data_IF_556459051032
#
_entry.id   IF_556459051032
#
_cell.length_a   1.000
_cell.length_b   1.000
_cell.length_c   1.000
_cell.angle_alpha   90.00
_cell.angle_beta   90.00
_cell.angle_gamma   90.00
#
_symmetry.space_group_name_H-M   'P 1'
#
loop_
_entity.id
_entity.type
_entity.pdbx_description
1 polymer ?
#
# COMPACT_ATOMS: atom_id res chain seq x y z
N UNK A 1 -11.43 12.39 31.18
CA UNK A 1 -10.59 12.02 29.95
C UNK A 1 -10.85 12.09 28.42
N UNK A 2 -10.90 12.94 28.01
CA UNK A 2 -11.20 13.86 26.68
C UNK A 2 -10.89 13.21 25.41
N UNK A 3 -10.64 12.16 24.44
CA UNK A 3 -9.34 12.06 23.49
C UNK A 3 -9.53 12.79 22.35
N UNK A 4 -8.71 13.25 22.30
CA UNK A 4 -8.49 14.45 21.30
C UNK A 4 -8.70 13.72 19.80
N UNK A 5 -9.50 13.76 19.07
CA UNK A 5 -10.04 13.29 17.67
C UNK A 5 -9.69 14.26 16.53
N UNK A 6 -9.08 15.20 16.73
CA UNK A 6 -9.02 16.32 15.69
C UNK A 6 -8.19 16.37 14.76
N UNK A 7 -7.04 14.92 14.74
CA UNK A 7 -5.57 14.86 14.20
C UNK A 7 -6.23 13.92 12.70
N UNK A 8 -7.33 13.43 12.78
CA UNK A 8 -7.56 12.55 11.14
C UNK A 8 -8.78 13.16 10.23
N UNK A 9 -8.66 13.62 9.00
CA UNK A 9 -9.04 14.16 7.84
C UNK A 9 -9.52 13.10 7.17
N UNK A 10 -10.69 13.09 6.54
CA UNK A 10 -10.96 11.85 4.95
C UNK A 10 -9.94 12.67 4.03
N UNK A 11 -9.87 11.51 3.21
CA UNK A 11 -9.02 11.42 2.05
C UNK A 11 -9.37 12.84 0.90
N UNK A 12 -11.20 12.84 0.81
CA UNK A 12 -11.89 13.90 0.00
C UNK A 12 -11.77 15.62 0.50
N UNK A 13 -11.43 15.78 1.83
CA UNK A 13 -10.58 16.89 2.01
C UNK A 13 -9.34 17.28 1.50
N UNK A 14 -8.87 16.62 0.89
CA UNK A 14 -7.26 17.18 0.26
C UNK A 14 -7.11 16.49 -1.68
N UNK A 15 -7.08 17.13 -2.60
CA UNK A 15 -6.58 16.64 -4.06
C UNK A 15 -5.80 16.05 -3.67
N UNK A 16 -5.70 14.89 -4.71
CA UNK A 16 -4.63 13.91 -4.73
C UNK A 16 -2.81 14.15 -4.93
N UNK A 17 -3.38 15.37 -5.64
CA UNK A 17 -2.00 16.14 -5.69
C UNK A 17 -1.26 16.59 -4.30
N UNK A 18 -1.96 16.44 -3.20
CA UNK A 18 -1.11 16.92 -2.25
C UNK A 18 -0.58 15.87 -1.23
N UNK A 19 -0.75 14.79 -1.75
CA UNK A 19 0.15 13.61 -1.11
C UNK A 19 1.62 13.22 -2.03
N UNK A 20 2.76 13.17 -0.81
CA UNK A 20 4.27 12.54 -1.95
C UNK A 20 3.91 11.51 -2.33
N UNK A 21 4.76 11.38 -3.50
CA UNK A 21 4.89 10.18 -4.15
C UNK A 21 5.07 8.67 -3.32
N UNK A 22 6.09 8.84 -2.14
CA UNK A 22 6.32 7.66 -1.41
C UNK A 22 5.64 7.45 -0.26
N UNK A 23 4.13 8.42 -0.12
CA UNK A 23 2.99 8.16 0.72
C UNK A 23 2.29 6.96 -0.11
N UNK A 24 1.90 7.27 -1.52
CA UNK A 24 1.62 6.37 -2.42
C UNK A 24 2.01 5.33 -2.76
N UNK A 25 3.05 5.19 -3.26
CA UNK A 25 4.07 4.20 -3.24
C UNK A 25 4.04 3.21 -1.78
N UNK A 26 4.27 3.75 -0.83
CA UNK A 26 3.90 2.86 0.53
C UNK A 26 2.63 2.10 0.44
N UNK A 27 1.49 2.66 0.21
CA UNK A 27 0.16 2.04 -0.18
C UNK A 27 -0.17 1.11 -1.14
N UNK A 28 0.25 1.36 -2.37
CA UNK A 28 0.82 0.38 -2.91
C UNK A 28 1.46 -0.73 -3.08
N UNK A 29 2.57 -0.63 -2.23
CA UNK A 29 3.45 -1.94 -2.13
C UNK A 29 2.51 -3.16 -1.53
N UNK A 30 1.95 -2.08 -0.52
CA UNK A 30 1.33 -3.17 0.76
C UNK A 30 0.14 -3.40 -0.38
N UNK A 31 -0.57 -2.78 -1.01
CA UNK A 31 -2.15 -3.43 -1.50
C UNK A 31 -1.94 -4.29 -2.73
N UNK A 32 -0.55 -4.40 -3.35
CA UNK A 32 -0.31 -5.18 -4.43
C UNK A 32 -0.16 -6.24 -3.49
N UNK A 33 0.90 -6.24 -2.31
CA UNK A 33 1.33 -7.73 -1.62
C UNK A 33 0.06 -8.51 -1.19
N UNK A 34 -0.84 -7.52 -0.24
CA UNK A 34 -2.56 -8.62 0.04
C UNK A 34 -3.23 -8.54 -1.16
N UNK A 35 -3.28 -8.03 -2.53
CA UNK A 35 -3.88 -7.89 -3.44
C UNK A 35 -5.50 -7.48 -2.61
N UNK A 36 -5.54 -6.19 -2.44
CA UNK A 36 -6.51 -5.93 -2.09
C UNK A 36 -7.25 -5.67 -3.09
N UNK A 37 -8.58 -6.00 -3.06
CA UNK A 37 -9.74 -5.63 -4.22
C UNK A 37 -10.37 -4.65 -3.98
N UNK A 38 -10.49 -3.76 -2.95
CA UNK A 38 -11.26 -2.32 -2.39
C UNK A 38 -10.37 -1.56 -2.15
N UNK A 39 -9.14 -1.16 -2.48
CA UNK A 39 -8.83 0.21 -2.55
C UNK A 39 -9.23 1.33 -3.49
N UNK A 40 -9.90 2.23 -2.67
CA UNK A 40 -10.56 3.84 -2.90
C UNK A 40 -9.69 4.71 -2.21
N UNK A 41 -9.94 5.80 -2.57
CA UNK A 41 -9.89 6.99 -2.19
C UNK A 41 -10.32 6.84 -0.51
N UNK A 42 -11.41 6.48 -0.16
CA UNK A 42 -12.02 6.24 1.21
C UNK A 42 -11.80 5.40 2.18
N UNK A 43 -10.90 4.56 1.75
CA UNK A 43 -9.92 3.98 2.60
C UNK A 43 -8.78 3.91 2.80
N UNK A 44 -8.33 5.82 2.63
CA UNK A 44 -7.00 5.95 3.24
C UNK A 44 -7.43 7.42 3.83
N UNK A 45 -6.81 7.59 4.88
CA UNK A 45 -6.70 8.52 6.45
C UNK A 45 -5.78 9.20 5.76
N UNK A 46 -5.93 10.64 6.08
CA UNK A 46 -4.85 11.68 5.79
C UNK A 46 -4.58 11.98 7.62
N UNK A 47 -2.96 11.69 7.50
CA UNK A 47 -3.03 12.57 8.97
C UNK A 47 -1.78 13.33 8.75
N UNK A 48 -1.80 14.28 9.36
CA UNK A 48 -1.21 15.78 9.36
C UNK A 48 0.22 15.89 10.08
N UNK A 49 1.38 15.67 9.36
CA UNK A 49 2.73 16.01 10.09
C UNK A 49 3.25 17.09 10.32
N UNK A 50 2.93 17.76 11.90
CA UNK A 50 3.24 18.67 12.27
C UNK A 50 4.88 18.88 12.37
N UNK A 51 5.84 18.39 11.48
CA UNK A 51 7.71 18.71 11.37
C UNK A 51 7.52 20.31 11.97
N UNK A 52 7.74 20.68 13.06
CA UNK A 52 8.11 22.07 13.60
C UNK A 52 8.96 22.97 13.07
N UNK A 53 8.37 23.34 12.28
CA UNK A 53 9.09 24.76 11.24
C UNK A 53 9.97 24.15 9.66
N UNK A 54 9.30 23.29 9.12
CA UNK A 54 9.62 23.14 7.80
C UNK A 54 8.47 23.80 6.91
N UNK A 55 8.85 24.36 6.00
CA UNK A 55 7.79 24.66 5.26
C UNK A 55 6.99 23.62 4.07
N UNK A 56 6.15 23.22 4.61
CA UNK A 56 5.13 22.66 3.77
C UNK A 56 4.48 21.98 4.36
N UNK A 57 3.57 21.45 4.11
CA UNK A 57 2.13 20.22 4.27
C UNK A 57 2.78 18.90 4.53
N UNK A 58 3.25 18.63 5.18
CA UNK A 58 3.63 16.84 5.23
C UNK A 58 2.40 16.64 5.75
N UNK A 59 1.81 15.51 5.02
CA UNK A 59 1.07 14.44 5.32
C UNK A 59 1.28 13.33 4.96
N UNK A 60 0.76 12.30 5.79
CA UNK A 60 0.89 10.96 5.85
C UNK A 60 -0.59 10.14 5.12
N UNK A 61 -0.35 9.30 4.26
CA UNK A 61 -1.97 8.26 3.98
C UNK A 61 -1.29 7.52 5.11
N UNK A 62 -2.28 7.02 5.68
CA UNK A 62 -2.33 5.70 6.51
C UNK A 62 -3.56 4.75 5.46
N UNK A 63 -3.31 3.63 5.31
CA UNK A 63 -4.64 3.00 4.67
C UNK A 63 -5.14 2.35 6.02
N UNK A 64 -6.38 2.05 5.16
CA UNK A 64 -7.44 1.66 5.93
C UNK A 64 -8.22 0.44 5.63
N UNK A 65 -9.30 -0.11 6.51
CA UNK A 65 -10.04 -0.88 5.50
C UNK A 65 -9.58 -2.04 5.09
N UNK A 66 -9.02 -3.34 5.43
CA UNK A 66 -8.28 -4.36 4.46
C UNK A 66 -9.48 -5.48 4.77
N UNK A 67 -10.24 -5.07 4.53
CA UNK A 67 -11.61 -6.61 4.90
C UNK A 67 -11.73 -7.78 3.64
N UNK A 68 -11.49 -7.01 2.75
CA UNK A 68 -11.37 -7.50 1.07
C UNK A 68 -9.65 -7.61 0.80
N UNK A 69 -9.29 -8.06 1.30
CA UNK A 69 -7.63 -8.54 1.42
C UNK A 69 -7.57 -9.75 1.60
N UNK A 70 -5.99 -10.53 0.52
CA UNK A 70 -5.70 -11.73 0.91
C UNK A 70 -7.46 -12.80 0.36
N UNK A 71 -7.39 -12.66 -1.13
CA UNK A 71 -8.36 -14.05 -1.76
C UNK A 71 -7.67 -15.07 -1.63
N UNK A 72 -8.70 -16.12 -1.88
CA UNK A 72 -7.82 -17.78 -2.27
C UNK A 72 -7.60 -17.69 -3.40
N UNK A 73 -8.03 -16.92 -4.58
CA UNK A 73 -7.80 -17.24 -5.43
C UNK A 73 -7.28 -15.64 -6.83
N UNK A 74 -6.58 -15.52 -7.43
CA UNK A 74 -6.44 -14.47 -8.53
C UNK A 74 -7.10 -13.81 -8.41
N UNK A 75 -7.80 -12.56 -8.10
CA UNK A 75 -8.62 -11.95 -8.38
C UNK A 75 -8.21 -10.55 -9.45
N UNK A 76 -8.95 -9.87 -10.09
CA UNK A 76 -8.61 -8.48 -10.95
C UNK A 76 -8.69 -7.48 -10.06
N UNK A 77 -8.10 -7.59 -8.86
CA UNK A 77 -8.20 -5.79 -8.01
C UNK A 77 -8.46 -4.69 -8.79
N UNK A 78 -8.99 -3.54 -8.52
CA UNK A 78 -9.06 -2.22 -8.76
C UNK A 78 -8.53 -1.38 -7.92
N UNK A 79 -7.29 -0.89 -8.03
CA UNK A 79 -6.75 0.18 -7.59
C UNK A 79 -6.78 1.89 -7.60
N UNK A 80 -7.39 2.59 -7.28
CA UNK A 80 -7.71 4.00 -7.47
C UNK A 80 -6.20 4.37 -7.67
N UNK A 81 -5.25 4.57 -6.92
CA UNK A 81 -4.11 5.16 -6.69
C UNK A 81 -3.62 4.91 -8.46
N UNK A 82 -4.07 3.76 -8.99
CA UNK A 82 -3.17 4.11 -10.22
C UNK A 82 -3.52 4.98 -11.11
N UNK A 83 -4.59 5.72 -10.98
CA UNK A 83 -4.88 7.43 -11.84
C UNK A 83 -4.40 8.60 -10.90
N UNK A 84 -3.51 8.35 -10.10
CA UNK A 84 -2.95 9.26 -9.21
C UNK A 84 -1.29 9.32 -10.04
N UNK A 85 -1.13 10.58 -10.30
CA UNK A 85 0.20 11.00 -11.19
C UNK A 85 1.55 10.59 -10.37
N UNK A 86 1.44 10.29 -9.18
CA UNK A 86 2.44 9.57 -8.17
C UNK A 86 2.87 8.33 -8.73
N UNK A 87 1.79 7.42 -9.08
CA UNK A 87 1.85 5.75 -9.24
C UNK A 87 2.24 5.86 -10.72
N UNK A 88 2.42 6.49 -11.81
CA UNK A 88 3.31 6.59 -12.70
C UNK A 88 4.55 7.44 -12.92
N UNK A 89 5.43 7.60 -10.91
CA UNK A 89 6.67 7.92 -11.22
C UNK A 89 7.46 6.86 -10.56
N UNK A 90 8.89 6.51 -11.14
CA UNK A 90 9.37 5.38 -11.11
C UNK A 90 9.52 5.66 -8.89
N UNK A 91 9.74 4.16 -8.74
CA UNK A 91 10.52 3.83 -7.12
C UNK A 91 11.43 4.64 -6.85
N UNK A 92 11.36 5.17 -5.56
CA UNK A 92 12.77 5.74 -5.46
C UNK A 92 13.85 4.04 -4.68
N UNK A 93 15.20 4.61 -4.62
CA UNK A 93 15.93 3.97 -4.25
C UNK A 93 15.70 2.55 -2.82
N UNK A 94 14.98 3.78 -2.14
CA UNK A 94 14.87 3.44 -0.66
C UNK A 94 13.61 2.21 -0.87
N UNK A 95 12.65 2.51 -2.00
CA UNK A 95 11.60 1.87 -1.97
C UNK A 95 11.65 0.11 -2.51
N UNK A 96 12.72 0.40 -3.30
CA UNK A 96 13.34 -0.63 -4.21
C UNK A 96 13.90 -1.55 -3.46
N UNK A 97 14.69 -0.55 -2.41
CA UNK A 97 15.71 -1.81 -1.33
C UNK A 97 14.97 -2.34 -0.23
N UNK A 98 13.26 -1.45 0.06
CA UNK A 98 12.52 -2.39 0.64
C UNK A 98 11.74 -3.37 0.10
N UNK A 99 11.50 -3.53 -0.83
CA UNK A 99 10.87 -4.69 -1.85
C UNK A 99 11.60 -5.32 -2.07
N UNK A 100 12.88 -5.25 -2.68
CA UNK A 100 14.18 -6.38 -2.71
C UNK A 100 14.59 -6.95 -1.23
N UNK A 101 14.06 -6.25 -0.14
CA UNK A 101 14.23 -6.72 1.32
C UNK A 101 13.43 -8.19 1.79
N UNK A 102 11.73 -7.75 0.81
CA UNK A 102 10.75 -8.64 1.56
C UNK A 102 10.81 -10.28 1.46
N UNK A 103 10.79 -11.40 2.22
CA UNK A 103 10.64 -12.75 1.83
C UNK A 103 9.64 -12.75 1.87
N UNK A 104 8.86 -13.37 0.95
CA UNK A 104 7.70 -14.24 0.74
C UNK A 104 7.39 -15.56 1.82
N UNK A 105 8.72 -16.10 2.09
CA UNK A 105 8.25 -17.01 2.63
C UNK A 105 8.28 -17.02 4.17
N UNK A 106 9.13 -16.40 4.33
CA UNK A 106 9.30 -15.37 6.11
C UNK A 106 8.04 -15.03 6.94
N UNK A 107 7.61 -14.63 5.62
CA UNK A 107 5.96 -13.59 5.37
C UNK A 107 4.48 -14.73 5.82
N UNK A 108 5.24 -16.23 5.16
CA UNK A 108 4.18 -16.93 4.83
C UNK A 108 4.07 -17.44 7.03
N UNK A 109 5.46 -17.87 6.96
CA UNK A 109 5.53 -18.66 8.50
C UNK A 109 5.22 -17.66 9.63
N UNK A 110 5.41 -16.02 9.26
CA UNK A 110 5.06 -15.02 10.26
C UNK A 110 3.35 -15.45 10.29
N UNK A 111 2.99 -14.55 9.05
CA UNK A 111 1.69 -15.34 8.89
C UNK A 111 0.89 -16.30 9.41
N UNK A 112 1.28 -17.45 9.21
CA UNK A 112 0.89 -18.92 9.59
C UNK A 112 0.49 -19.04 11.16
N UNK A 113 2.12 -18.58 11.53
CA UNK A 113 1.96 -17.98 13.38
C UNK A 113 0.89 -17.36 13.85
N UNK A 114 1.23 -16.22 13.36
CA UNK A 114 -0.03 -14.70 13.99
C UNK A 114 -1.55 -14.93 13.90
N UNK A 115 -1.72 -15.88 12.51
CA UNK A 115 -3.08 -15.56 12.11
C UNK A 115 -3.46 -17.10 11.94
N UNK A 116 -3.84 -18.12 12.92
CA UNK A 116 -4.00 -19.24 12.84
C UNK A 116 -5.43 -19.33 12.06
N UNK A 117 -6.57 -18.78 11.48
CA UNK A 117 -7.58 -18.58 11.12
C UNK A 117 -7.24 -18.55 9.69
N UNK A 118 -5.92 -17.79 9.12
CA UNK A 118 -5.79 -17.85 7.58
C UNK A 118 -5.71 -18.59 6.96
N UNK A 119 -6.46 -18.89 5.39
CA UNK A 119 -6.01 -20.34 4.85
C UNK A 119 -4.86 -20.29 4.50
N UNK A 120 -4.50 -21.46 3.82
CA UNK A 120 -2.99 -21.40 3.04
C UNK A 120 -3.72 -20.69 1.66
N UNK A 121 -4.60 -20.34 0.95
CA UNK A 121 -4.57 -20.08 -0.33
C UNK A 121 -4.14 -18.93 -0.44
N UNK A 122 -4.92 -18.44 0.77
CA UNK A 122 -4.51 -16.79 0.95
C UNK A 122 -3.13 -16.32 1.45
N UNK A 123 -2.64 -17.13 1.82
CA UNK A 123 -0.88 -17.35 1.85
C UNK A 123 -0.25 -17.31 0.72
N UNK A 124 -0.76 -18.09 -0.14
CA UNK A 124 -0.39 -18.31 -1.13
C UNK A 124 -0.38 -17.51 -2.74
N UNK A 125 -1.68 -16.48 -1.98
CA UNK A 125 -1.66 -15.13 -3.19
C UNK A 125 -0.21 -14.06 -2.95
N UNK A 126 -0.52 -14.19 -1.47
CA UNK A 126 0.45 -13.15 -0.33
C UNK A 126 2.03 -13.72 -0.95
N UNK A 127 2.49 -15.06 -1.27
CA UNK A 127 3.72 -15.06 -1.86
C UNK A 127 3.57 -14.92 -3.47
N UNK A 128 2.49 -15.30 -3.72
CA UNK A 128 2.59 -14.85 -4.88
C UNK A 128 2.83 -13.11 -5.12
N UNK A 129 1.70 -12.54 -5.34
CA UNK A 129 1.84 -11.09 -5.10
C UNK A 129 3.39 -10.20 -5.03
N UNK A 130 3.93 -10.80 -3.56
CA UNK A 130 5.47 -10.10 -3.11
C UNK A 130 5.90 -10.75 -4.39
N UNK A 131 6.39 -11.93 -4.95
CA UNK A 131 7.33 -12.14 -5.77
C UNK A 131 7.00 -11.34 -7.14
N UNK A 132 5.72 -11.39 -7.53
CA UNK A 132 5.46 -10.38 -8.56
C UNK A 132 5.83 -9.28 -8.28
N UNK A 133 5.80 -8.47 -7.36
CA UNK A 133 5.74 -7.53 -7.13
C UNK A 133 7.51 -7.22 -6.90
N UNK A 134 8.06 -8.05 -6.69
CA UNK A 134 9.87 -8.03 -6.44
C UNK A 134 10.34 -8.05 -8.17
N UNK A 135 9.64 -9.10 -9.29
CA UNK A 135 10.16 -9.31 -10.46
C UNK A 135 9.90 -7.67 -11.12
N UNK A 136 8.71 -7.09 -10.90
CA UNK A 136 8.17 -5.79 -11.77
C UNK A 136 9.18 -4.72 -11.28
N UNK A 137 9.10 -4.19 -10.03
CA UNK A 137 9.82 -3.41 -9.78
C UNK A 137 11.60 -3.51 -10.12
N UNK A 138 11.65 -4.74 -9.99
CA UNK A 138 13.31 -5.10 -10.47
C UNK A 138 13.36 -4.93 -12.15
N UNK A 139 12.29 -5.02 -12.78
CA UNK A 139 12.35 -4.58 -14.10
C UNK A 139 11.87 -3.54 -14.53
N UNK A 140 12.31 -2.41 -13.52
CA UNK A 140 12.17 -0.86 -13.54
C UNK A 140 10.31 -0.37 -13.54
N UNK A 141 9.46 -1.17 -13.83
CA UNK A 141 8.07 -0.82 -13.43
C UNK A 141 7.52 -0.06 -12.42
N UNK A 142 6.98 0.98 -12.62
CA UNK A 142 6.35 2.16 -12.08
C UNK A 142 4.88 1.51 -11.31
N UNK A 143 4.54 1.97 -10.18
CA UNK A 143 3.27 1.34 -9.61
C UNK A 143 2.12 1.29 -10.57
N UNK A 144 1.39 2.19 -11.72
CA UNK A 144 0.44 2.52 -12.07
C UNK A 144 1.08 1.23 -13.27
N UNK A 145 1.94 0.94 -13.24
CA UNK A 145 2.53 -0.57 -14.58
C UNK A 145 2.30 -1.45 -13.69
N UNK A 146 2.01 -1.49 -12.49
CA UNK A 146 2.21 -2.46 -11.98
C UNK A 146 1.06 -3.00 -11.75
N UNK A 147 -0.51 -1.64 -11.24
CA UNK A 147 -1.68 -1.93 -11.04
C UNK A 147 -2.14 -2.31 -12.45
N UNK A 148 -1.46 -2.17 -13.40
CA UNK A 148 -2.47 -2.22 -14.64
C UNK A 148 -2.26 -4.09 -15.20
N UNK A 149 -1.57 -4.86 -14.47
CA UNK A 149 -1.18 -6.12 -14.86
C UNK A 149 -1.93 -7.37 -14.11
#
# INVERSE_FOLDING_TARGET
MSGNNRNKKMFYDHGTSSFSVSNVHRVGILDVRILNTDRHAGNLLVRKVNDGGKFGRQVELIPIDHGLCLPESLEDPYFEWIHWPQASIPFSEDELDYIESLDPYQDWELSRNELPMIREACLRILTLCTIFLKQAAGFGLCLAEIGER
#
